data_IF_150060905618
#
_entry.id   IF_150060905618
#
_cell.length_a   1.000
_cell.length_b   1.000
_cell.length_c   1.000
_cell.angle_alpha   90.00
_cell.angle_beta   90.00
_cell.angle_gamma   90.00
#
_symmetry.space_group_name_H-M   'P 1'
#
loop_
_entity.id
_entity.type
_entity.pdbx_description
1 polymer ?
#
# COMPACT_ATOMS: atom_id res chain seq x y z
N UNK A 1 4.96 72.45 -20.97
CA UNK A 1 4.07 71.09 -21.66
C UNK A 1 4.63 69.53 -20.91
N UNK A 2 3.45 69.70 -19.74
CA UNK A 2 2.46 68.54 -19.76
C UNK A 2 3.82 66.74 -19.70
N UNK A 3 3.60 65.80 -18.23
CA UNK A 3 2.14 66.03 -17.89
C UNK A 3 2.99 65.04 -16.08
N UNK A 4 2.26 65.35 -15.34
CA UNK A 4 2.33 64.56 -13.97
C UNK A 4 1.45 62.99 -14.19
N UNK A 5 1.60 62.21 -13.58
CA UNK A 5 0.60 61.19 -13.12
C UNK A 5 1.32 60.89 -11.59
N UNK A 6 1.02 61.19 -10.56
CA UNK A 6 1.00 60.25 -8.95
C UNK A 6 -0.02 59.22 -8.84
N UNK A 7 0.33 57.96 -8.50
CA UNK A 7 -0.52 57.14 -8.02
C UNK A 7 -0.15 57.00 -6.35
N UNK A 8 -1.18 57.35 -5.99
CA UNK A 8 -0.47 57.44 -4.26
C UNK A 8 -1.79 55.65 -3.94
N UNK A 9 -0.37 54.96 -3.46
CA UNK A 9 -1.34 54.09 -2.58
C UNK A 9 -1.54 54.12 -1.12
N UNK A 10 -2.47 53.98 -0.70
CA UNK A 10 -3.14 54.63 0.31
C UNK A 10 -3.09 53.18 1.36
N UNK A 11 -2.58 53.50 2.24
CA UNK A 11 -2.50 52.40 3.84
C UNK A 11 -4.16 52.44 4.51
N UNK A 12 -4.47 51.32 4.88
CA UNK A 12 -5.24 51.52 6.15
C UNK A 12 -4.52 50.97 6.83
N UNK A 13 -4.89 52.33 8.01
CA UNK A 13 -4.36 52.11 9.58
C UNK A 13 -5.41 51.68 9.93
N UNK A 14 -5.47 50.33 10.65
CA UNK A 14 -6.92 50.57 12.10
C UNK A 14 -6.49 50.39 13.05
N UNK A 15 -6.98 50.93 13.83
CA UNK A 15 -6.18 51.15 15.34
C UNK A 15 -7.34 50.33 16.01
N UNK A 16 -6.89 49.28 16.98
CA UNK A 16 -7.37 49.20 18.72
C UNK A 16 -8.53 49.08 18.85
N UNK A 17 -9.25 48.04 19.08
CA UNK A 17 -10.16 47.52 20.25
C UNK A 17 -9.85 47.22 21.25
N UNK A 18 -8.97 47.30 22.30
CA UNK A 18 -9.30 47.31 24.13
C UNK A 18 -10.17 46.26 24.45
N UNK A 19 -10.27 44.90 25.09
CA UNK A 19 -10.85 44.23 25.76
C UNK A 19 -10.24 43.74 27.32
N UNK A 20 -10.47 44.36 28.33
CA UNK A 20 -10.08 43.72 29.58
C UNK A 20 -10.88 43.32 30.16
N UNK A 21 -10.71 42.16 30.42
CA UNK A 21 -11.45 40.87 31.36
C UNK A 21 -10.33 40.64 32.16
N UNK A 22 -11.26 40.98 33.46
CA UNK A 22 -10.51 41.09 34.88
C UNK A 22 -10.35 39.27 35.61
N UNK A 23 -9.38 38.85 35.15
CA UNK A 23 -9.66 37.87 35.97
C UNK A 23 -7.92 37.66 37.06
N UNK A 24 -8.30 37.98 38.08
CA UNK A 24 -8.23 37.27 39.41
C UNK A 24 -6.99 37.04 40.13
N UNK A 25 -7.07 37.32 40.92
CA UNK A 25 -5.84 36.86 42.07
C UNK A 25 -5.93 35.17 42.39
N UNK A 26 -4.88 34.17 41.81
CA UNK A 26 -5.23 32.73 41.96
C UNK A 26 -3.59 32.69 42.71
N UNK A 27 -3.34 32.82 43.56
CA UNK A 27 -1.85 31.97 44.23
C UNK A 27 -2.44 30.45 44.41
N UNK A 28 -2.02 29.40 43.96
CA UNK A 28 -2.40 27.93 43.89
C UNK A 28 -0.96 26.90 44.26
N UNK A 29 -0.86 26.87 45.42
CA UNK A 29 0.57 26.19 45.62
C UNK A 29 0.58 24.28 44.53
N UNK A 30 1.47 24.13 44.17
CA UNK A 30 1.59 22.83 43.83
C UNK A 30 1.55 21.67 44.66
N UNK A 31 0.25 20.73 44.46
CA UNK A 31 0.16 19.31 45.25
C UNK A 31 1.63 19.00 44.98
N UNK A 32 2.50 17.76 45.73
CA UNK A 32 2.96 16.59 45.71
C UNK A 32 2.08 15.95 45.13
N UNK A 33 2.73 14.51 44.13
CA UNK A 33 2.12 13.78 43.95
C UNK A 33 1.76 12.80 44.81
N UNK A 34 0.88 11.85 44.61
CA UNK A 34 0.29 10.77 45.47
C UNK A 34 1.30 9.51 45.22
N UNK A 35 1.49 8.68 46.30
CA UNK A 35 2.44 7.60 45.19
C UNK A 35 1.15 6.98 44.90
N UNK A 36 2.00 6.45 43.86
CA UNK A 36 0.80 5.07 42.77
C UNK A 36 0.38 3.66 43.73
N UNK A 37 -1.22 3.53 43.74
CA UNK A 37 -1.50 2.61 43.74
C UNK A 37 -1.62 1.68 42.98
N UNK A 38 -0.55 0.65 43.37
CA UNK A 38 -0.32 -0.72 42.27
C UNK A 38 -1.93 -1.76 42.02
N UNK A 39 -2.44 -1.40 41.25
CA UNK A 39 -3.55 -2.74 40.91
C UNK A 39 -2.79 -4.03 41.30
N UNK A 40 -3.56 -5.11 41.72
CA UNK A 40 -2.97 -6.37 41.32
C UNK A 40 -3.15 -7.02 40.44
N UNK A 41 -2.34 -7.80 39.38
CA UNK A 41 -2.59 -8.76 38.00
C UNK A 41 -3.75 -9.37 37.98
N UNK A 42 -4.54 -9.44 36.77
CA UNK A 42 -5.97 -10.08 36.29
C UNK A 42 -5.25 -11.83 36.79
N UNK A 43 -6.14 -12.32 36.97
CA UNK A 43 -6.57 -14.23 36.99
C UNK A 43 -6.74 -14.35 35.76
N UNK A 44 -5.45 -15.93 35.38
CA UNK A 44 -5.25 -16.61 34.36
C UNK A 44 -6.65 -17.37 34.05
N UNK A 45 -6.98 -17.63 33.25
CA UNK A 45 -8.45 -18.55 32.71
C UNK A 45 -8.61 -19.76 32.68
N UNK A 46 -9.14 -21.16 33.20
CA UNK A 46 -9.04 -22.13 33.55
C UNK A 46 -9.09 -22.81 32.32
N UNK A 47 -7.18 -23.65 31.77
CA UNK A 47 -7.14 -25.12 31.02
C UNK A 47 -8.62 -25.77 30.33
N UNK A 48 -8.53 -25.37 29.22
CA UNK A 48 -9.60 -26.70 28.54
C UNK A 48 -8.67 -28.01 28.46
N UNK A 49 -9.77 -29.17 29.04
CA UNK A 49 -8.67 -30.39 28.86
C UNK A 49 -9.72 -30.94 27.58
N UNK A 50 -8.86 -31.93 26.67
CA UNK A 50 -8.82 -32.04 25.42
C UNK A 50 -8.97 -33.75 25.68
N UNK A 51 -10.19 -34.16 24.71
CA UNK A 51 -10.63 -35.80 25.27
C UNK A 51 -10.17 -35.94 23.50
N UNK A 52 -9.86 -36.88 23.21
CA UNK A 52 -9.67 -37.59 21.57
C UNK A 52 -10.72 -38.43 21.66
N UNK A 53 -11.11 -38.75 19.97
CA UNK A 53 -12.23 -39.91 19.64
C UNK A 53 -11.67 -41.39 19.47
N UNK A 54 -12.68 -42.53 19.74
CA UNK A 54 -12.47 -43.98 19.23
C UNK A 54 -11.76 -44.47 18.33
N UNK A 55 -10.82 -44.58 17.68
CA UNK A 55 -10.56 -45.72 16.18
C UNK A 55 -11.14 -46.78 16.30
N UNK A 56 -11.68 -47.03 14.88
CA UNK A 56 -12.68 -48.24 14.24
C UNK A 56 -11.68 -48.90 13.56
N UNK A 57 -12.03 -50.79 13.96
CA UNK A 57 -11.26 -51.80 12.96
C UNK A 57 -12.18 -52.07 11.51
N UNK A 58 -10.81 -52.64 10.54
CA UNK A 58 -10.67 -53.01 9.73
C UNK A 58 -12.00 -54.12 9.26
N UNK A 59 -12.62 -54.58 7.90
CA UNK A 59 -13.39 -55.42 7.55
C UNK A 59 -12.88 -56.97 6.61
N UNK A 60 -12.95 -57.99 6.63
CA UNK A 60 -12.86 -59.49 6.12
C UNK A 60 -12.41 -59.49 4.75
N UNK A 61 -11.23 -60.15 4.22
CA UNK A 61 -10.82 -60.55 3.40
C UNK A 61 -12.04 -62.07 2.98
N UNK A 62 -12.73 -61.69 1.36
CA UNK A 62 -13.40 -62.95 0.89
C UNK A 62 -12.15 -63.31 -0.19
N UNK A 63 -12.45 -65.13 -0.66
CA UNK A 63 -11.91 -65.42 -1.47
C UNK A 63 -12.47 -65.14 -3.13
N UNK A 64 -11.99 -65.86 -3.88
CA UNK A 64 -11.90 -66.07 -5.42
C UNK A 64 -12.35 -67.16 -5.75
N UNK A 65 -13.14 -67.42 -7.02
CA UNK A 65 -13.86 -68.49 -7.40
C UNK A 65 -12.72 -69.25 -9.03
N UNK A 66 -12.93 -70.26 -9.36
CA UNK A 66 -12.24 -70.60 -10.42
C UNK A 66 -12.42 -70.55 -11.80
N UNK A 67 -11.52 -70.47 -12.84
CA UNK A 67 -11.44 -70.09 -14.23
C UNK A 67 -12.65 -71.17 -15.46
N UNK A 68 -13.17 -70.35 -16.36
CA UNK A 68 -13.85 -71.65 -17.10
C UNK A 68 -13.23 -72.02 -18.35
N UNK A 69 -14.02 -72.78 -19.22
CA UNK A 69 -13.13 -73.41 -20.04
C UNK A 69 -13.48 -73.49 -21.41
N UNK A 70 -12.64 -73.93 -22.50
CA UNK A 70 -12.22 -73.04 -23.50
C UNK A 70 -13.24 -73.49 -24.67
N UNK A 71 -13.88 -72.58 -25.71
CA UNK A 71 -15.11 -72.96 -26.64
C UNK A 71 -14.17 -73.81 -27.54
N UNK A 72 -15.37 -74.54 -28.67
CA UNK A 72 -15.22 -75.37 -29.90
C UNK A 72 -14.84 -73.80 -31.35
N UNK A 73 -14.43 -74.87 -32.52
CA UNK A 73 -13.64 -74.52 -33.42
C UNK A 73 -14.68 -73.98 -34.21
N UNK A 74 -14.21 -72.73 -34.67
CA UNK A 74 -15.32 -72.09 -35.82
C UNK A 74 -15.16 -72.44 -37.39
N UNK A 75 -16.21 -72.00 -38.23
CA UNK A 75 -16.62 -72.46 -38.99
C UNK A 75 -16.10 -71.38 -40.17
N UNK A 76 -15.46 -72.04 -40.74
CA UNK A 76 -15.21 -70.70 -42.14
C UNK A 76 -15.98 -69.54 -42.83
N UNK A 77 -14.84 -68.13 -42.56
CA UNK A 77 -15.79 -66.94 -42.66
C UNK A 77 -15.46 -67.04 -44.63
N UNK A 78 -16.87 -66.04 -44.95
CA UNK A 78 -16.65 -65.25 -46.30
C UNK A 78 -15.44 -64.48 -46.42
N UNK A 79 -14.82 -64.16 -47.61
CA UNK A 79 -13.95 -63.53 -47.70
C UNK A 79 -14.01 -62.34 -47.26
N UNK A 80 -12.94 -61.20 -46.79
CA UNK A 80 -13.08 -59.77 -46.07
C UNK A 80 -13.72 -59.09 -47.24
N UNK A 81 -14.14 -58.09 -47.20
CA UNK A 81 -14.87 -56.70 -48.47
C UNK A 81 -13.34 -55.87 -48.07
N UNK A 82 -13.54 -55.29 -49.38
CA UNK A 82 -12.35 -54.18 -49.78
C UNK A 82 -11.93 -53.28 -48.92
N UNK A 83 -10.70 -53.51 -48.57
CA UNK A 83 -10.37 -51.92 -47.26
C UNK A 83 -11.27 -50.86 -47.69
N UNK A 84 -11.40 -50.23 -46.34
CA UNK A 84 -12.10 -48.86 -46.09
C UNK A 84 -10.67 -47.94 -46.56
N UNK A 85 -10.54 -46.53 -47.32
CA UNK A 85 -9.85 -45.86 -47.51
C UNK A 85 -8.74 -45.18 -45.77
N UNK A 86 -7.96 -45.42 -46.08
CA UNK A 86 -7.44 -44.91 -44.39
C UNK A 86 -8.48 -44.23 -43.87
N UNK A 87 -9.09 -44.07 -42.41
CA UNK A 87 -9.79 -43.01 -41.87
C UNK A 87 -8.97 -41.76 -41.75
N UNK A 88 -8.85 -40.24 -41.61
CA UNK A 88 -8.30 -39.48 -41.56
C UNK A 88 -7.77 -39.45 -40.28
N UNK A 89 -6.26 -40.13 -39.94
CA UNK A 89 -5.88 -39.96 -39.06
C UNK A 89 -6.60 -38.49 -37.83
N UNK A 90 -6.98 -38.66 -36.75
CA UNK A 90 -7.12 -37.78 -35.93
C UNK A 90 -6.52 -36.92 -35.34
N UNK A 91 -6.46 -35.64 -35.44
CA UNK A 91 -5.26 -34.78 -35.48
C UNK A 91 -4.60 -35.23 -34.06
N UNK A 92 -3.35 -34.89 -33.89
CA UNK A 92 -2.63 -35.47 -32.41
C UNK A 92 -3.50 -34.62 -31.35
N UNK A 93 -3.19 -34.97 -30.39
CA UNK A 93 -3.92 -34.40 -29.23
C UNK A 93 -2.99 -33.15 -28.92
N UNK A 94 -3.91 -32.06 -28.96
CA UNK A 94 -3.46 -30.31 -28.67
C UNK A 94 -2.79 -30.43 -27.64
N UNK A 95 -1.22 -30.03 -27.76
CA UNK A 95 -0.68 -30.32 -26.52
C UNK A 95 -0.73 -29.65 -24.76
N UNK A 96 -0.22 -29.86 -24.33
CA UNK A 96 -0.87 -29.43 -23.13
C UNK A 96 -1.05 -27.78 -22.59
N UNK A 97 -1.41 -26.95 -22.07
CA UNK A 97 -1.73 -25.74 -22.32
C UNK A 97 -0.31 -25.44 -21.39
N UNK A 98 0.33 -24.59 -21.79
CA UNK A 98 1.61 -24.17 -20.66
C UNK A 98 1.24 -23.63 -19.59
N UNK A 99 2.10 -24.03 -18.41
CA UNK A 99 2.24 -23.38 -17.34
C UNK A 99 1.50 -22.31 -17.43
N UNK A 100 0.23 -22.41 -16.17
CA UNK A 100 0.00 -20.95 -16.12
C UNK A 100 1.15 -19.71 -16.08
N UNK A 101 1.00 -18.53 -15.90
CA UNK A 101 2.05 -17.72 -15.43
C UNK A 101 2.17 -17.39 -13.47
N UNK A 102 3.14 -17.46 -13.46
CA UNK A 102 3.03 -17.47 -11.92
C UNK A 102 2.21 -15.71 -11.73
N UNK A 103 0.87 -16.06 -10.82
CA UNK A 103 0.28 -15.00 -10.22
C UNK A 103 1.12 -14.11 -10.07
N UNK A 104 0.76 -12.39 -10.77
CA UNK A 104 1.89 -11.43 -10.55
C UNK A 104 1.82 -11.49 -8.85
N UNK A 105 3.09 -10.80 -8.76
CA UNK A 105 3.47 -10.64 -7.03
C UNK A 105 2.53 -9.58 -6.60
N UNK A 106 2.31 -10.12 -5.33
CA UNK A 106 1.08 -9.37 -4.45
C UNK A 106 1.92 -7.62 -4.86
N UNK A 107 0.53 -6.64 -5.34
CA UNK A 107 0.46 -5.57 -5.98
C UNK A 107 1.37 -5.12 -4.54
N UNK A 108 2.70 -4.53 -4.87
CA UNK A 108 3.31 -3.40 -4.03
C UNK A 108 2.09 -2.41 -3.89
N UNK A 109 1.28 -1.75 -2.68
CA UNK A 109 0.33 -1.20 -2.53
C UNK A 109 0.46 0.57 -2.45
N UNK A 110 1.40 0.76 -3.54
CA UNK A 110 2.01 2.04 -4.08
C UNK A 110 2.16 2.12 -5.49
N UNK A 111 1.16 2.64 -6.02
CA UNK A 111 0.30 3.14 -7.09
C UNK A 111 1.03 4.81 -7.76
N UNK A 112 1.54 4.23 -8.95
CA UNK A 112 2.36 5.74 -9.65
C UNK A 112 1.15 6.46 -9.56
N UNK A 113 2.15 7.72 -9.47
CA UNK A 113 1.67 9.11 -9.49
C UNK A 113 0.99 9.72 -10.85
N UNK A 114 -0.25 9.41 -11.56
CA UNK A 114 -0.61 9.65 -12.78
C UNK A 114 0.16 10.95 -13.27
N UNK A 115 -0.22 11.91 -12.53
CA UNK A 115 -0.41 13.13 -12.76
C UNK A 115 0.49 14.28 -11.73
N UNK A 116 1.48 14.48 -12.22
CA UNK A 116 2.47 14.97 -11.10
C UNK A 116 2.52 16.23 -11.11
N UNK A 117 1.59 17.10 -11.77
CA UNK A 117 1.25 18.57 -11.66
C UNK A 117 -0.03 18.75 -11.41
N UNK A 118 -0.62 17.66 -10.76
CA UNK A 118 -1.84 17.71 -9.84
C UNK A 118 -1.59 18.79 -8.53
N UNK A 119 -2.59 19.82 -8.21
CA UNK A 119 -2.54 20.50 -7.26
C UNK A 119 -1.47 19.70 -5.36
N UNK A 120 -2.55 18.54 -5.59
CA UNK A 120 -2.14 18.14 -4.52
C UNK A 120 -0.61 17.53 -4.09
N UNK A 121 -0.65 16.69 -5.65
CA UNK A 121 1.01 16.64 -5.30
C UNK A 121 1.91 17.49 -5.43
N UNK A 122 1.60 18.56 -5.92
CA UNK A 122 2.76 19.83 -5.64
C UNK A 122 2.41 20.37 -4.87
N UNK A 123 1.52 20.34 -3.38
CA UNK A 123 1.29 20.87 -2.33
C UNK A 123 2.33 19.55 -1.20
N UNK A 124 2.11 18.69 -1.80
CA UNK A 124 2.90 17.70 -1.01
C UNK A 124 4.68 17.70 -1.13
N UNK A 125 4.41 17.83 -2.01
CA UNK A 125 5.90 18.21 -2.68
C UNK A 125 6.74 19.63 -2.09
N UNK A 126 6.12 21.20 -1.69
CA UNK A 126 5.90 22.29 -1.12
C UNK A 126 6.23 21.85 0.13
N UNK A 127 5.20 21.03 0.55
CA UNK A 127 5.14 20.52 2.04
C UNK A 127 6.79 19.86 2.64
N UNK A 128 6.97 19.37 1.91
CA UNK A 128 8.70 18.08 1.88
C UNK A 128 9.71 19.29 1.67
N UNK A 129 9.90 20.33 0.95
CA UNK A 129 11.19 21.38 0.99
C UNK A 129 10.66 22.12 1.72
N UNK A 130 9.79 22.64 2.05
CA UNK A 130 10.00 23.52 2.86
C UNK A 130 10.05 23.14 4.79
N UNK A 131 9.64 22.06 4.48
CA UNK A 131 10.41 21.14 6.16
C UNK A 131 11.31 21.03 6.54
N UNK A 132 12.03 20.40 5.06
CA UNK A 132 13.37 20.27 5.19
C UNK A 132 14.86 21.74 4.91
N UNK A 133 14.45 22.30 4.58
CA UNK A 133 14.69 23.66 4.09
C UNK A 133 14.83 24.66 5.15
N UNK A 134 13.67 24.48 6.34
CA UNK A 134 14.01 24.84 7.67
C UNK A 134 14.19 24.13 8.72
N UNK A 135 14.21 22.87 8.84
CA UNK A 135 15.25 22.08 9.65
C UNK A 135 16.38 21.63 9.70
N UNK A 136 16.97 22.18 8.17
CA UNK A 136 18.20 22.24 7.68
C UNK A 136 19.18 23.79 7.71
N UNK A 137 18.16 25.16 7.67
CA UNK A 137 18.43 26.33 7.16
C UNK A 137 18.49 26.18 6.09
N UNK A 138 18.72 25.59 5.42
CA UNK A 138 18.39 26.16 3.72
C UNK A 138 17.10 26.60 3.03
N UNK A 139 17.22 28.40 3.74
CA UNK A 139 15.95 29.23 3.47
C UNK A 139 16.07 29.22 2.47
N UNK A 140 17.18 29.25 1.29
CA UNK A 140 16.66 29.94 -0.40
C UNK A 140 16.54 28.77 -0.88
N UNK A 141 15.97 27.41 -0.52
CA UNK A 141 15.65 26.15 -1.09
C UNK A 141 14.66 26.12 -1.53
N UNK A 142 14.15 26.09 -2.99
CA UNK A 142 12.51 25.97 -3.55
C UNK A 142 12.11 24.76 -4.30
N UNK A 143 10.78 23.86 -4.18
CA UNK A 143 10.83 23.13 -4.90
C UNK A 143 10.36 23.76 -6.85
N UNK A 144 11.61 23.36 -7.59
CA UNK A 144 11.12 23.59 -9.21
C UNK A 144 10.05 22.66 -9.78
N UNK A 145 10.38 21.50 -9.43
CA UNK A 145 9.04 20.74 -10.10
C UNK A 145 9.26 19.31 -9.28
N UNK A 146 7.96 18.73 -9.42
CA UNK A 146 7.86 17.43 -9.20
C UNK A 146 8.36 16.41 -10.63
N UNK A 147 9.26 15.38 -10.85
CA UNK A 147 9.68 14.20 -11.65
C UNK A 147 8.90 13.60 -11.46
N UNK A 148 8.94 12.80 -10.91
CA UNK A 148 7.87 11.43 -10.85
C UNK A 148 7.09 10.85 -8.98
N UNK A 149 6.51 10.17 -9.32
CA UNK A 149 6.32 10.08 -7.73
C UNK A 149 5.54 8.32 -7.75
N UNK A 150 5.36 8.34 -6.36
CA UNK A 150 4.23 7.08 -6.21
C UNK A 150 3.52 7.10 -4.64
N UNK A 151 2.41 6.95 -4.56
CA UNK A 151 1.49 6.83 -3.40
C UNK A 151 1.04 5.87 -2.91
N UNK A 152 1.01 5.56 -1.42
CA UNK A 152 -0.08 4.37 -0.91
C UNK A 152 -0.88 4.57 0.61
N UNK A 153 -2.23 4.09 -0.02
CA UNK A 153 -2.76 4.33 1.44
C UNK A 153 -1.90 3.63 2.60
N UNK A 154 -1.93 4.55 3.61
CA UNK A 154 -1.67 4.15 4.96
C UNK A 154 -1.44 5.09 6.47
N UNK A 155 -2.88 4.46 7.06
CA UNK A 155 -2.97 4.78 8.90
C UNK A 155 -4.06 6.28 8.80
N UNK A 156 -4.76 5.47 7.62
CA UNK A 156 -6.03 6.82 7.45
C UNK A 156 -5.68 7.73 6.15
N UNK A 157 -3.99 8.14 5.71
CA UNK A 157 -3.93 8.97 5.02
C UNK A 157 -3.02 7.81 3.71
N UNK A 158 -2.23 8.89 3.14
CA UNK A 158 -1.34 8.35 2.18
C UNK A 158 0.17 8.40 2.19
N UNK A 159 0.98 7.83 1.97
CA UNK A 159 2.55 7.57 1.68
C UNK A 159 2.75 8.32 0.62
N UNK A 160 3.26 9.22 0.47
CA UNK A 160 3.90 9.72 -1.06
C UNK A 160 5.49 9.70 -1.22
N UNK A 161 5.58 8.84 -1.87
CA UNK A 161 7.67 8.77 -2.41
C UNK A 161 7.77 9.88 -3.43
N UNK A 162 8.41 11.10 -3.57
CA UNK A 162 8.69 12.29 -4.71
C UNK A 162 9.65 11.97 -4.97
N UNK A 163 10.01 11.79 -6.29
CA UNK A 163 10.79 12.76 -6.87
C UNK A 163 11.27 14.12 -7.43
N UNK A 164 11.95 15.17 -6.53
CA UNK A 164 11.64 16.27 -6.50
C UNK A 164 12.94 16.72 -7.49
N UNK A 165 12.92 18.39 -7.85
CA UNK A 165 13.99 19.34 -8.10
C UNK A 165 13.37 20.15 -7.69
N UNK A 166 14.80 21.08 -7.06
CA UNK A 166 14.59 21.80 -6.32
C UNK A 166 15.68 22.96 -6.94
N UNK A 167 15.74 24.02 -6.48
CA UNK A 167 16.55 25.20 -6.70
C UNK A 167 17.07 25.41 -5.24
N UNK A 168 18.27 26.49 -4.86
CA UNK A 168 18.50 26.58 -3.69
C UNK A 168 19.88 25.74 -2.67
N UNK A 169 19.34 24.24 -3.19
CA UNK A 169 19.80 23.11 -2.23
C UNK A 169 21.56 22.69 -2.64
N UNK A 170 21.48 21.71 -1.77
CA UNK A 170 22.89 21.07 -2.30
C UNK A 170 23.14 20.55 -3.42
N UNK A 171 22.16 20.01 -3.81
CA UNK A 171 21.52 18.77 -4.53
C UNK A 171 21.07 19.17 -5.96
N UNK A 172 20.35 18.85 -7.58
CA UNK A 172 19.38 19.41 -7.97
C UNK A 172 18.22 18.65 -7.54
N UNK A 173 18.34 17.31 -7.06
CA UNK A 173 17.13 16.16 -7.10
C UNK A 173 17.29 15.44 -5.96
N UNK A 174 15.87 15.42 -5.47
CA UNK A 174 16.15 14.57 -4.16
C UNK A 174 14.86 13.78 -4.00
N UNK A 175 14.94 12.50 -3.57
CA UNK A 175 13.85 11.47 -3.01
C UNK A 175 13.24 11.85 -1.21
N UNK A 176 11.93 12.79 -1.96
CA UNK A 176 11.09 13.32 -0.40
C UNK A 176 9.98 12.05 -0.04
N UNK A 177 10.31 11.12 1.37
CA UNK A 177 9.09 10.41 1.87
C UNK A 177 7.83 11.30 2.52
N UNK A 178 6.90 11.30 2.00
CA UNK A 178 5.77 11.71 3.25
C UNK A 178 4.84 11.08 3.42
N UNK A 179 3.95 11.60 4.63
CA UNK A 179 2.93 11.00 5.00
C UNK A 179 1.69 12.00 5.47
N UNK A 180 0.45 12.16 4.61
CA UNK A 180 -0.51 12.75 5.24
C UNK A 180 -1.86 12.24 4.85
N UNK A 181 -2.65 13.68 5.26
CA UNK A 181 -4.15 13.45 5.20
C UNK A 181 -4.67 14.64 4.29
N UNK A 182 -5.07 14.05 3.09
CA UNK A 182 -5.76 15.46 2.27
C UNK A 182 -6.75 16.52 2.81
N UNK A 183 -6.75 17.62 2.63
CA UNK A 183 -8.03 18.34 3.01
C UNK A 183 -7.56 18.79 4.16
N UNK A 184 -6.34 18.25 5.23
CA UNK A 184 -6.50 18.46 6.27
C UNK A 184 -4.93 19.43 7.24
N UNK A 185 -4.15 19.46 7.79
CA UNK A 185 -2.75 20.51 8.66
C UNK A 185 -2.21 19.00 8.77
N UNK A 186 -3.00 17.90 8.91
CA UNK A 186 -2.12 16.37 9.97
C UNK A 186 -0.86 15.91 8.49
N UNK A 187 0.22 16.53 8.54
CA UNK A 187 1.26 15.77 7.52
C UNK A 187 2.85 15.83 8.30
N UNK A 188 3.62 14.80 7.73
CA UNK A 188 4.91 14.33 8.13
C UNK A 188 5.86 13.86 7.02
N UNK A 189 7.14 14.43 7.19
CA UNK A 189 7.94 14.23 6.19
C UNK A 189 8.93 13.07 6.68
N UNK A 190 8.76 12.18 6.45
CA UNK A 190 9.90 10.87 6.78
C UNK A 190 11.17 11.26 6.55
N UNK A 191 11.34 10.90 5.37
CA UNK A 191 12.88 11.67 5.01
C UNK A 191 12.79 12.26 3.52
N UNK A 192 14.04 12.98 3.32
CA UNK A 192 14.26 13.99 2.37
C UNK A 192 15.54 13.48 1.87
N UNK A 193 16.23 12.97 1.40
CA UNK A 193 17.57 12.28 0.36
C UNK A 193 18.20 12.75 -0.64
N UNK A 194 19.60 13.08 -1.31
CA UNK A 194 19.62 13.28 -2.13
C UNK A 194 18.77 12.27 -3.48
N UNK A 195 18.96 12.67 -4.54
CA UNK A 195 18.76 11.14 -5.68
C UNK A 195 20.03 10.81 -5.86
N UNK A 196 19.65 9.57 -5.97
CA UNK A 196 20.96 8.85 -6.55
C UNK A 196 20.26 8.32 -8.38
N UNK A 197 21.20 9.00 -9.05
CA UNK A 197 21.32 8.28 -10.29
C UNK A 197 21.83 7.16 -11.05
#
# INVERSE_FOLDING_TARGET
MARATSVLFVLPLLATLLATASAQDYTAQAPSPLPDSQNPPPTPPPESVYIPPPTSPPPPVASSPPPPSPPPPVASSPPPPSPLPPASSPPPPSPPPPPSPPPPPPASNWTPVANVNDPTIQQVAQFAVRIYALSTKELKMQLLSVVSGETQPYDGGYNYRLVITVTGGKKTQYDAFVWGILGTMSWKLWSFTPHVI
#
